data_IF_706552368428
#
_entry.id   IF_706552368428
#
_cell.length_a   1.000
_cell.length_b   1.000
_cell.length_c   1.000
_cell.angle_alpha   90.00
_cell.angle_beta   90.00
_cell.angle_gamma   90.00
#
_symmetry.space_group_name_H-M   'P 1'
#
loop_
_entity.id
_entity.type
_entity.pdbx_description
1 polymer ?
#
# COMPACT_ATOMS: atom_id res chain seq x y z
N UNK A 1 28.45 -52.23 0.03
CA UNK A 1 26.71 -51.99 0.85
C UNK A 1 26.05 -51.70 -0.32
N UNK A 2 25.12 -53.06 -0.94
CA UNK A 2 24.39 -53.38 -1.58
C UNK A 2 23.33 -52.80 -1.17
N UNK A 3 22.54 -51.61 -1.81
CA UNK A 3 21.14 -50.81 -1.81
C UNK A 3 19.79 -52.59 -1.70
N UNK A 4 18.78 -52.49 -1.21
CA UNK A 4 17.93 -53.45 -1.40
C UNK A 4 16.99 -53.00 -2.62
N UNK A 5 17.18 -52.57 -4.02
CA UNK A 5 16.49 -52.78 -4.89
C UNK A 5 15.29 -53.62 -5.11
N UNK A 6 14.20 -53.30 -4.60
CA UNK A 6 12.94 -54.22 -4.99
C UNK A 6 12.49 -54.44 -6.17
N UNK A 7 13.18 -55.25 -6.98
CA UNK A 7 12.61 -55.54 -8.85
C UNK A 7 11.37 -56.29 -8.51
N UNK A 8 10.73 -55.44 -8.86
CA UNK A 8 9.08 -55.97 -9.23
C UNK A 8 8.33 -55.70 -8.26
N UNK A 9 7.96 -55.16 -7.48
CA UNK A 9 6.99 -54.60 -6.09
C UNK A 9 6.25 -53.95 -7.55
N UNK A 10 4.78 -53.48 -7.52
CA UNK A 10 4.01 -52.43 -8.21
C UNK A 10 4.55 -51.20 -7.49
N UNK A 11 4.22 -50.30 -8.17
CA UNK A 11 4.05 -48.60 -7.53
C UNK A 11 3.40 -48.43 -6.45
N UNK A 12 3.66 -48.85 -5.33
CA UNK A 12 2.46 -48.40 -4.31
C UNK A 12 2.10 -47.06 -4.36
N UNK A 13 0.88 -47.04 -4.68
CA UNK A 13 0.14 -45.05 -4.69
C UNK A 13 0.39 -44.58 -3.28
N UNK A 14 1.40 -43.89 -3.57
CA UNK A 14 1.33 -42.58 -2.42
C UNK A 14 0.57 -41.68 -2.40
N UNK A 15 -0.42 -41.50 -1.27
CA UNK A 15 -1.14 -40.48 -1.71
C UNK A 15 -0.37 -38.93 -1.34
N UNK A 16 -0.38 -37.80 -2.10
CA UNK A 16 0.35 -36.61 -1.70
C UNK A 16 -1.18 -36.09 -0.95
N UNK A 17 -0.38 -36.03 0.11
CA UNK A 17 -1.25 -35.14 1.73
C UNK A 17 -0.85 -33.68 1.19
N UNK A 18 -1.78 -33.13 0.83
CA UNK A 18 -1.39 -31.09 0.77
C UNK A 18 -1.56 -31.00 2.15
N UNK A 19 -0.14 -30.49 2.68
CA UNK A 19 -0.05 -29.43 4.00
C UNK A 19 -0.89 -28.24 4.01
N UNK A 20 -1.40 -28.51 4.89
CA UNK A 20 -2.10 -27.37 5.92
C UNK A 20 -3.35 -26.84 4.83
N UNK A 21 -4.14 -27.50 4.24
CA UNK A 21 -5.13 -27.51 3.16
C UNK A 21 -5.95 -26.79 4.19
N UNK A 22 -6.72 -26.34 4.81
CA UNK A 22 -7.71 -25.90 5.75
C UNK A 22 -6.80 -24.54 5.33
N UNK A 23 -6.08 -24.13 5.91
CA UNK A 23 -5.14 -22.94 5.74
C UNK A 23 -5.13 -22.68 4.17
N UNK A 24 -4.50 -23.01 3.45
CA UNK A 24 -4.92 -22.97 2.37
C UNK A 24 -5.89 -22.90 1.76
N UNK A 25 -6.87 -23.15 2.06
CA UNK A 25 -8.50 -22.68 1.11
C UNK A 25 -9.34 -21.40 1.89
N UNK A 26 -8.65 -21.13 2.77
CA UNK A 26 -9.24 -19.69 3.68
C UNK A 26 -8.45 -18.80 2.98
N UNK A 27 -7.32 -18.92 2.92
CA UNK A 27 -6.67 -17.83 2.49
C UNK A 27 -7.48 -17.72 0.83
N UNK A 28 -7.27 -18.77 0.41
CA UNK A 28 -7.70 -18.23 -1.18
C UNK A 28 -9.78 -17.73 -1.19
N UNK A 29 -9.96 -18.37 -0.24
CA UNK A 29 -11.21 -17.69 0.49
C UNK A 29 -11.41 -16.12 0.41
N UNK A 30 -10.12 -15.74 1.23
CA UNK A 30 -9.80 -14.38 1.63
C UNK A 30 -9.94 -13.64 0.51
N UNK A 31 -9.03 -14.04 -0.37
CA UNK A 31 -8.54 -13.76 -2.09
C UNK A 31 -9.62 -13.45 -3.16
N UNK A 32 -10.31 -14.19 -2.91
CA UNK A 32 -11.99 -13.88 -3.84
C UNK A 32 -12.73 -13.30 -3.09
N UNK A 33 -12.51 -12.88 -1.74
CA UNK A 33 -13.55 -11.51 -0.63
C UNK A 33 -12.76 -10.40 -0.83
N UNK A 34 -11.74 -10.35 -0.94
CA UNK A 34 -10.92 -8.69 -1.08
C UNK A 34 -10.50 -9.04 -2.28
N UNK A 35 -10.88 -8.24 -3.73
CA UNK A 35 -10.48 -8.20 -4.63
C UNK A 35 -9.60 -7.25 -4.80
N UNK A 36 -8.97 -5.90 -3.84
CA UNK A 36 -8.30 -5.24 -3.93
C UNK A 36 -6.72 -5.44 -3.60
N UNK A 37 -6.82 -7.05 -2.85
CA UNK A 37 -5.88 -7.42 -1.75
C UNK A 37 -5.63 -8.67 -2.78
N UNK A 38 -4.09 -9.27 -2.55
CA UNK A 38 -3.49 -10.65 -3.51
C UNK A 38 -3.05 -11.28 -1.75
N UNK A 39 -3.90 -12.26 -1.47
CA UNK A 39 -3.60 -13.28 -0.23
C UNK A 39 -3.15 -14.68 -0.46
N UNK A 40 -2.16 -15.10 0.59
CA UNK A 40 -1.54 -15.71 0.39
C UNK A 40 -1.22 -16.58 1.82
N UNK A 41 -0.97 -18.19 1.49
CA UNK A 41 -0.25 -19.06 3.00
C UNK A 41 0.64 -19.42 2.94
N UNK A 42 1.59 -18.80 3.67
CA UNK A 42 3.11 -19.50 3.97
C UNK A 42 3.32 -20.69 4.46
N UNK A 43 3.66 -21.98 4.01
CA UNK A 43 4.14 -23.08 4.94
C UNK A 43 5.33 -23.01 5.76
N UNK A 44 6.17 -22.08 5.27
CA UNK A 44 7.25 -21.96 6.07
C UNK A 44 7.07 -20.89 7.41
N UNK A 45 6.51 -20.18 7.56
CA UNK A 45 6.00 -19.11 8.52
C UNK A 45 4.54 -19.62 9.45
N UNK A 46 3.81 -20.49 8.39
CA UNK A 46 2.52 -20.50 8.66
C UNK A 46 1.69 -19.73 8.87
N UNK A 47 2.01 -18.41 8.30
CA UNK A 47 1.18 -17.56 8.74
C UNK A 47 0.44 -16.66 6.97
N UNK A 48 -0.68 -16.21 7.30
CA UNK A 48 -1.17 -15.89 6.30
C UNK A 48 -0.26 -14.60 5.80
N UNK A 49 -0.67 -13.54 4.51
CA UNK A 49 -0.34 -12.94 3.85
C UNK A 49 -0.92 -11.82 2.90
N UNK A 50 -1.26 -10.78 2.98
CA UNK A 50 -1.87 -10.27 1.83
C UNK A 50 -0.74 -9.03 1.52
N UNK A 51 -1.42 -8.76 0.33
CA UNK A 51 -0.70 -7.64 -0.17
C UNK A 51 -1.88 -6.19 -1.17
N UNK A 52 -1.50 -5.33 -1.05
CA UNK A 52 -2.35 -4.93 -1.43
C UNK A 52 -1.79 -4.33 -3.34
N UNK A 53 -3.16 -4.44 -4.08
CA UNK A 53 -2.98 -4.21 -5.41
C UNK A 53 -2.97 -3.09 -6.26
N UNK A 54 -3.52 -2.00 -5.01
CA UNK A 54 -3.77 -0.26 -5.65
C UNK A 54 -2.47 0.04 -5.37
N UNK A 55 -2.86 1.11 -6.62
CA UNK A 55 -1.78 1.90 -7.05
C UNK A 55 -1.21 2.95 -5.80
N UNK A 56 -0.14 2.77 -4.70
CA UNK A 56 0.19 3.90 -4.06
C UNK A 56 1.86 4.27 -4.12
N UNK A 57 2.38 4.86 -3.40
CA UNK A 57 3.92 5.02 -3.42
C UNK A 57 4.90 4.24 -2.63
N UNK A 58 4.12 3.29 -2.11
CA UNK A 58 4.68 2.21 -0.92
C UNK A 58 3.70 0.78 -1.23
N UNK A 59 4.48 -0.46 -1.88
CA UNK A 59 3.47 -1.48 -1.45
C UNK A 59 3.22 -1.87 0.06
N UNK A 60 2.04 -2.14 -0.12
CA UNK A 60 1.42 -2.42 1.44
C UNK A 60 1.05 -3.82 1.98
N UNK A 61 1.75 -4.53 2.49
CA UNK A 61 1.96 -5.76 3.01
C UNK A 61 1.35 -6.05 4.48
N UNK A 62 0.54 -6.81 4.91
CA UNK A 62 0.32 -7.46 6.37
C UNK A 62 0.19 -8.77 5.85
N UNK A 63 0.72 -8.98 7.56
CA UNK A 63 1.02 -10.74 7.75
C UNK A 63 0.50 -10.71 9.37
N UNK A 64 -0.41 -12.12 9.15
CA UNK A 64 -0.93 -12.32 10.40
C UNK A 64 -0.78 -14.35 10.67
N UNK A 65 -0.81 -14.43 11.77
CA UNK A 65 -0.87 -16.15 11.87
C UNK A 65 -2.36 -16.73 11.75
N UNK A 66 -3.35 -16.13 11.66
CA UNK A 66 -5.07 -16.33 11.71
C UNK A 66 -5.11 -15.25 10.39
N UNK A 67 -6.66 -15.93 9.62
CA UNK A 67 -7.01 -15.52 8.84
C UNK A 67 -8.03 -14.31 9.18
N UNK A 68 -8.76 -14.23 10.61
CA UNK A 68 -9.35 -13.21 10.95
C UNK A 68 -8.50 -12.12 11.39
N UNK A 69 -7.53 -12.47 12.12
CA UNK A 69 -7.08 -11.39 12.67
C UNK A 69 -5.91 -11.02 11.09
N UNK A 70 -5.89 -11.35 9.60
CA UNK A 70 -5.40 -11.15 8.52
C UNK A 70 -6.38 -9.47 8.16
N UNK A 71 -7.87 -10.35 8.44
CA UNK A 71 -8.82 -9.56 7.85
C UNK A 71 -8.75 -8.13 8.36
N UNK A 72 -8.56 -8.10 9.55
CA UNK A 72 -9.11 -6.81 10.49
C UNK A 72 -7.73 -6.25 10.10
N UNK A 73 -6.70 -6.89 9.52
CA UNK A 73 -5.38 -5.80 9.39
C UNK A 73 -5.61 -5.12 7.93
N UNK A 74 -6.20 -5.99 7.04
CA UNK A 74 -6.45 -5.62 5.86
C UNK A 74 -7.88 -4.42 5.49
N UNK A 75 -8.75 -4.54 6.81
CA UNK A 75 -9.64 -3.43 7.02
C UNK A 75 -9.22 -2.39 7.69
N UNK A 76 -7.81 -2.16 8.83
CA UNK A 76 -7.47 -1.11 9.33
C UNK A 76 -6.52 -0.49 8.08
N UNK A 77 -5.88 -1.07 7.78
CA UNK A 77 -5.29 -0.92 6.32
C UNK A 77 -6.24 -0.03 5.22
N UNK A 78 -7.17 -0.49 4.41
CA UNK A 78 -7.69 -0.02 3.88
C UNK A 78 -8.62 1.36 4.47
N UNK A 79 -8.97 1.59 5.77
CA UNK A 79 -9.35 3.08 6.34
C UNK A 79 -8.34 3.87 6.55
N UNK A 80 -7.43 3.34 6.97
CA UNK A 80 -5.82 4.51 6.86
C UNK A 80 -5.84 5.13 5.57
N UNK A 81 -5.86 4.24 4.17
CA UNK A 81 -6.13 4.57 2.96
C UNK A 81 -6.80 6.06 2.54
N UNK A 82 -8.20 5.80 3.04
CA UNK A 82 -8.86 6.66 2.85
C UNK A 82 -9.26 7.83 3.42
N UNK A 83 -8.29 7.87 4.47
CA UNK A 83 -8.12 8.84 5.44
C UNK A 83 -7.10 9.77 4.65
N UNK A 84 -6.53 9.21 4.38
CA UNK A 84 -4.89 9.55 3.37
C UNK A 84 -5.37 10.49 2.06
N UNK A 85 -6.50 9.72 1.30
CA UNK A 85 -7.05 9.92 0.50
C UNK A 85 -7.75 11.53 0.30
N UNK A 86 -8.67 11.81 1.37
CA UNK A 86 -9.28 12.68 1.85
C UNK A 86 -8.61 13.81 2.17
N UNK A 87 -7.36 14.03 2.77
CA UNK A 87 -6.66 15.03 3.01
C UNK A 87 -6.32 15.69 1.48
N UNK A 88 -6.86 17.06 1.71
CA UNK A 88 -6.44 18.37 0.56
C UNK A 88 -4.79 18.12 0.60
N UNK A 89 -4.35 18.45 -0.35
CA UNK A 89 -2.85 18.55 -1.01
C UNK A 89 -2.63 19.65 -0.05
N UNK A 90 -1.95 19.80 1.17
CA UNK A 90 -1.26 20.93 2.08
C UNK A 90 -0.37 21.37 1.22
N UNK A 91 -0.94 21.64 -0.13
CA UNK A 91 -0.07 22.23 -1.15
C UNK A 91 -0.55 23.74 -1.67
N UNK A 92 -1.11 24.53 -0.97
CA UNK A 92 -1.26 25.57 -1.22
C UNK A 92 -0.38 26.61 -0.31
N UNK A 93 0.96 25.96 -1.13
CA UNK A 93 2.24 27.32 -0.66
C UNK A 93 1.43 28.63 -1.32
N UNK A 94 0.54 29.46 -0.12
CA UNK A 94 0.06 30.61 -0.05
C UNK A 94 1.46 31.36 0.09
N UNK A 95 2.49 31.57 -1.36
CA UNK A 95 3.18 32.46 -1.55
C UNK A 95 2.69 33.90 -1.31
N UNK A 96 2.59 34.37 -0.11
CA UNK A 96 2.05 35.76 0.28
C UNK A 96 2.28 36.75 -0.70
N UNK A 97 1.14 37.24 -1.08
CA UNK A 97 1.11 38.48 -1.87
C UNK A 97 1.95 39.28 -1.74
N UNK A 98 2.91 39.48 -2.67
CA UNK A 98 4.16 40.41 -2.80
C UNK A 98 3.49 41.95 -2.16
N UNK A 99 4.22 42.31 -1.22
CA UNK A 99 3.83 43.55 -0.71
C UNK A 99 4.06 44.39 -1.98
N UNK A 100 3.05 45.31 -2.82
CA UNK A 100 3.58 46.33 -3.57
C UNK A 100 4.46 47.40 -2.87
N UNK A 101 5.62 47.59 -2.97
CA UNK A 101 6.95 48.33 -2.57
C UNK A 101 5.95 49.42 -2.54
N UNK A 102 5.69 50.05 -1.90
CA UNK A 102 5.12 51.77 -1.62
C UNK A 102 6.47 52.78 -2.14
N UNK A 103 6.89 52.17 -3.58
CA UNK A 103 7.51 53.61 -4.11
C UNK A 103 6.91 55.00 -4.16
N UNK A 104 6.59 55.44 -2.67
CA UNK A 104 6.78 57.07 -2.61
C UNK A 104 7.64 57.43 -3.80
N UNK A 105 6.87 58.36 -4.92
CA UNK A 105 7.87 59.55 -5.42
C UNK A 105 6.52 60.38 -5.48
N UNK A 106 7.11 61.54 -4.78
CA UNK A 106 6.38 62.73 -4.16
C UNK A 106 6.37 63.10 -5.54
N UNK A 107 5.11 63.46 -5.52
CA UNK A 107 4.45 65.52 -5.77
C UNK A 107 5.38 65.90 -7.23
N UNK A 108 4.51 65.74 -8.30
CA UNK A 108 4.34 67.18 -8.95
C UNK A 108 4.23 68.44 -8.72
N UNK A 109 4.80 69.38 -8.69
CA UNK A 109 4.79 70.68 -8.65
C UNK A 109 5.32 71.53 -9.68
N UNK A 110 4.97 72.49 -9.92
CA UNK A 110 4.48 73.22 -11.05
C UNK A 110 5.58 74.35 -11.55
N UNK A 111 5.91 74.63 -12.92
CA UNK A 111 6.59 75.62 -13.31
C UNK A 111 6.55 77.02 -13.43
N UNK A 112 7.98 77.75 -13.03
CA UNK A 112 7.78 79.22 -13.09
C UNK A 112 9.18 80.01 -12.90
N UNK A 113 9.90 80.18 -13.72
CA UNK A 113 11.11 81.53 -13.52
C UNK A 113 11.72 81.99 -15.08
N UNK A 114 11.12 83.34 -15.07
CA UNK A 114 11.22 84.31 -16.19
C UNK A 114 12.65 85.17 -15.72
N UNK A 115 12.70 85.74 -16.49
CA UNK A 115 14.27 86.86 -16.74
C UNK A 115 15.81 86.12 -16.30
N UNK A 116 16.32 86.39 -17.71
CA UNK A 116 16.89 88.04 -18.15
C UNK A 116 17.66 87.87 -19.64
#
# INVERSE_FOLDING_TARGET
MTGRHRDGQPYASVYQRVWDGPARAEAERLDQVWADWTVLYSLGKRSFYAVASWDGPQVMVVEDATSEGLEERMQDAEMVRMLQTTSPPHGGEERPPAEPRDRGTARRRRPGGRAA
#
